data_IF_641226800457
#
_entry.id   IF_641226800457
#
_cell.length_a   1.000
_cell.length_b   1.000
_cell.length_c   1.000
_cell.angle_alpha   90.00
_cell.angle_beta   90.00
_cell.angle_gamma   90.00
#
_symmetry.space_group_name_H-M   'P 1'
#
loop_
_entity.id
_entity.type
_entity.pdbx_description
1 polymer ?
#
# COMPACT_ATOMS: atom_id res chain seq x y z
N UNK A 1 21.34 11.47 1.87
CA UNK A 1 20.70 12.85 2.82
C UNK A 1 19.55 12.49 3.44
N UNK A 2 19.84 12.79 4.71
CA UNK A 2 18.35 12.53 5.84
C UNK A 2 17.54 13.74 5.51
N UNK A 3 16.30 13.48 4.77
CA UNK A 3 15.16 14.40 4.00
C UNK A 3 14.82 14.73 5.73
N UNK A 4 14.62 15.95 6.04
CA UNK A 4 14.29 16.85 7.03
C UNK A 4 12.78 17.10 6.95
N UNK A 5 11.75 16.53 8.08
CA UNK A 5 10.71 16.72 8.62
C UNK A 5 10.07 17.83 7.55
N UNK A 6 9.18 18.23 6.95
CA UNK A 6 8.20 19.46 6.52
C UNK A 6 7.04 19.30 6.93
N UNK A 7 6.55 18.09 7.14
CA UNK A 7 4.98 18.44 7.38
C UNK A 7 5.09 18.25 9.14
N UNK A 8 4.13 19.66 9.03
CA UNK A 8 3.99 20.29 10.35
C UNK A 8 2.24 20.41 10.91
N UNK A 9 2.04 19.17 10.83
CA UNK A 9 0.73 18.63 11.72
C UNK A 9 0.65 16.60 11.74
N UNK A 10 -0.54 16.39 11.97
CA UNK A 10 -1.07 14.75 12.21
C UNK A 10 -0.49 14.31 11.15
N UNK A 11 0.59 13.45 11.23
CA UNK A 11 1.34 12.74 10.06
C UNK A 11 0.65 11.36 10.41
N UNK A 12 0.35 10.65 8.95
CA UNK A 12 -0.11 9.15 9.21
C UNK A 12 1.40 8.83 7.90
N UNK A 13 2.19 7.49 8.78
CA UNK A 13 3.46 7.31 7.59
C UNK A 13 2.93 6.58 6.55
N UNK A 14 3.55 6.80 5.93
CA UNK A 14 3.64 5.27 4.27
C UNK A 14 4.41 4.33 4.78
N UNK A 15 5.28 4.32 5.53
CA UNK A 15 6.21 2.98 6.31
C UNK A 15 6.95 3.78 7.57
N UNK A 16 7.67 2.65 8.42
CA UNK A 16 8.36 2.88 9.39
C UNK A 16 9.15 4.19 9.64
N UNK A 17 10.17 4.28 8.37
CA UNK A 17 11.24 5.65 8.30
C UNK A 17 11.03 6.79 7.89
N UNK A 18 9.65 6.88 7.22
CA UNK A 18 8.41 8.07 7.17
C UNK A 18 8.51 9.32 8.59
N UNK A 19 9.09 10.53 8.40
CA UNK A 19 9.16 10.87 9.44
C UNK A 19 8.25 12.95 9.16
N UNK A 20 7.80 12.61 8.19
CA UNK A 20 6.72 13.67 7.36
C UNK A 20 7.33 14.74 6.59
N UNK A 21 8.43 14.18 5.77
CA UNK A 21 9.20 14.03 4.52
C UNK A 21 8.28 14.43 3.71
N UNK A 22 8.44 15.37 2.53
CA UNK A 22 7.81 15.33 1.27
C UNK A 22 8.85 15.72 -0.08
N UNK A 23 8.74 14.48 -0.88
CA UNK A 23 8.22 13.23 -0.42
C UNK A 23 8.35 12.40 -0.12
N UNK A 24 7.97 11.58 0.57
CA UNK A 24 7.70 10.42 1.28
C UNK A 24 8.71 9.09 0.72
N UNK A 25 9.67 9.10 1.20
CA UNK A 25 10.97 7.71 0.79
C UNK A 25 9.84 6.16 0.35
N UNK A 26 10.08 5.65 -0.65
CA UNK A 26 9.45 4.58 -0.73
C UNK A 26 9.78 3.20 0.21
N UNK A 27 8.95 2.34 0.58
CA UNK A 27 7.62 1.98 -0.04
C UNK A 27 6.68 3.26 0.48
N UNK A 28 5.98 3.37 -0.18
CA UNK A 28 4.89 3.87 -0.03
C UNK A 28 3.34 3.43 0.57
N UNK A 29 3.77 2.32 0.21
CA UNK A 29 2.37 1.41 0.45
C UNK A 29 2.13 0.16 2.07
N UNK A 30 3.26 0.74 2.62
CA UNK A 30 3.36 -0.36 3.78
C UNK A 30 3.04 0.58 5.32
N UNK A 31 1.96 1.66 4.72
CA UNK A 31 1.63 2.01 6.39
C UNK A 31 1.43 1.41 7.27
N UNK A 32 1.87 1.78 8.43
CA UNK A 32 2.31 0.86 9.74
C UNK A 32 1.37 1.42 10.75
N UNK A 33 0.86 2.97 10.16
CA UNK A 33 -0.15 3.32 10.80
C UNK A 33 -1.50 2.91 10.73
N UNK A 34 -2.12 2.05 9.49
CA UNK A 34 -3.29 1.32 9.65
C UNK A 34 -3.34 -0.24 9.85
N UNK A 35 -3.48 -0.24 10.57
CA UNK A 35 -3.58 -1.48 11.69
C UNK A 35 -4.73 -1.90 11.94
N UNK A 36 -4.84 -3.64 11.03
CA UNK A 36 -5.60 -4.58 10.66
C UNK A 36 -5.63 -5.47 12.44
N UNK A 37 -6.61 -5.83 13.08
CA UNK A 37 -6.61 -5.59 14.50
C UNK A 37 -7.28 -7.16 15.27
N UNK A 38 -8.52 -7.26 14.02
CA UNK A 38 -8.71 -8.98 14.17
C UNK A 38 -9.95 -8.56 14.90
N UNK A 39 -10.71 -9.35 15.63
CA UNK A 39 -11.70 -8.94 16.52
C UNK A 39 -11.26 -8.58 17.88
N UNK A 40 -10.01 -8.27 18.52
CA UNK A 40 -9.28 -8.01 19.40
C UNK A 40 -9.33 -6.26 19.70
N UNK A 41 -9.46 -5.97 20.48
CA UNK A 41 -9.70 -4.32 20.83
C UNK A 41 -7.85 -3.61 21.43
N UNK A 42 -7.53 -2.90 20.40
CA UNK A 42 -6.60 -1.93 20.20
C UNK A 42 -5.83 -1.18 21.82
N UNK A 43 -4.98 -2.09 22.63
CA UNK A 43 -4.66 -1.05 24.29
C UNK A 43 -4.03 0.46 23.49
N UNK A 44 -4.03 1.38 24.28
CA UNK A 44 -2.71 2.32 24.15
C UNK A 44 -1.68 2.36 24.35
N UNK A 45 -1.52 1.11 25.25
CA UNK A 45 -0.03 0.76 25.77
C UNK A 45 0.59 0.19 24.70
N UNK A 46 -0.19 -1.00 23.63
CA UNK A 46 0.50 -1.48 22.87
C UNK A 46 0.42 -0.66 21.90
N UNK A 47 -0.54 0.53 21.49
CA UNK A 47 -0.15 1.48 20.41
C UNK A 47 0.81 2.42 20.21
N UNK A 48 1.41 2.71 21.74
CA UNK A 48 2.19 3.73 21.81
C UNK A 48 3.57 2.97 21.61
N UNK A 49 3.59 1.73 22.26
CA UNK A 49 5.17 0.90 22.98
C UNK A 49 5.78 0.66 20.96
N UNK A 50 4.80 0.34 19.97
CA UNK A 50 4.63 -0.17 18.66
C UNK A 50 4.91 0.93 17.44
N UNK A 51 5.36 2.08 18.07
CA UNK A 51 5.28 2.99 17.33
C UNK A 51 6.14 3.35 16.22
N UNK A 52 7.34 2.59 16.86
CA UNK A 52 8.43 2.36 15.98
C UNK A 52 8.55 0.71 15.74
N UNK A 53 7.61 0.02 15.71
CA UNK A 53 7.72 -1.26 15.13
C UNK A 53 7.51 -2.04 16.83
N UNK A 54 7.11 -3.50 16.51
CA UNK A 54 6.88 -3.97 15.14
C UNK A 54 5.07 -3.78 14.75
N UNK A 55 5.25 -4.04 13.33
CA UNK A 55 3.81 -4.10 12.59
C UNK A 55 2.94 -4.43 13.13
N UNK A 56 2.13 -4.56 13.82
CA UNK A 56 1.39 -5.12 14.56
C UNK A 56 0.30 -5.68 13.55
N UNK A 57 0.17 -5.03 12.57
CA UNK A 57 -0.92 -5.55 11.08
C UNK A 57 -0.83 -6.80 10.63
N UNK A 58 0.71 -7.42 11.03
CA UNK A 58 1.04 -8.28 10.68
C UNK A 58 0.77 -9.59 11.52
N UNK A 59 0.24 -9.26 12.72
CA UNK A 59 -0.10 -10.20 13.35
C UNK A 59 -1.54 -10.55 13.77
N UNK A 60 -2.34 -9.35 12.79
CA UNK A 60 -3.88 -9.79 13.50
C UNK A 60 -4.28 -9.67 11.35
N UNK A 61 -3.46 -10.68 10.09
CA UNK A 61 -4.65 -10.32 9.37
C UNK A 61 -6.01 -10.25 9.21
N UNK A 62 -6.61 -9.77 8.19
CA UNK A 62 -7.81 -9.78 7.82
C UNK A 62 -8.48 -11.00 7.51
N UNK A 63 -9.21 -11.45 8.38
CA UNK A 63 -10.05 -13.22 7.85
C UNK A 63 -10.88 -12.84 7.62
N UNK A 64 -11.47 -13.38 6.66
CA UNK A 64 -13.04 -13.78 6.01
C UNK A 64 -13.81 -14.43 6.60
N UNK A 65 -15.40 -13.85 6.57
CA UNK A 65 -16.41 -13.87 7.70
C UNK A 65 -15.91 -13.61 9.00
N UNK A 66 -15.16 -13.11 9.59
CA UNK A 66 -15.05 -12.92 10.58
C UNK A 66 -14.91 -11.30 11.00
N UNK A 67 -15.19 -10.46 12.18
CA UNK A 67 -14.95 -9.33 12.52
C UNK A 67 -13.38 -8.88 12.46
N UNK A 68 -13.47 -7.69 12.01
CA UNK A 68 -11.84 -7.43 11.86
C UNK A 68 -11.86 -5.89 11.77
N UNK A 69 -11.64 -5.44 13.15
CA UNK A 69 -11.29 -3.92 13.58
C UNK A 69 -9.81 -3.32 12.56
N UNK A 70 -9.92 -2.63 12.36
CA UNK A 70 -8.94 -1.79 11.89
C UNK A 70 -8.91 -0.11 12.93
N UNK A 71 -7.46 -0.24 13.41
CA UNK A 71 -7.34 1.03 13.53
C UNK A 71 -6.73 2.06 13.00
N UNK A 72 -6.56 3.65 12.77
CA UNK A 72 -5.33 4.43 11.79
C UNK A 72 -4.69 5.07 13.49
N UNK A 73 -3.51 5.14 13.08
CA UNK A 73 -2.92 6.00 13.87
C UNK A 73 -2.05 6.95 13.71
N UNK A 74 -1.73 8.42 14.09
CA UNK A 74 -0.87 9.07 13.39
C UNK A 74 0.09 9.67 14.92
N UNK A 75 0.70 10.39 14.32
CA UNK A 75 1.35 11.61 15.17
C UNK A 75 1.72 13.20 15.05
N UNK A 76 1.19 14.08 16.03
CA UNK A 76 0.92 15.47 15.57
C UNK A 76 2.55 15.83 16.23
N UNK A 77 3.38 15.88 14.92
CA UNK A 77 4.45 16.47 14.63
C UNK A 77 4.65 18.13 15.02
N UNK A 78 3.34 18.96 15.32
CA UNK A 78 3.61 20.22 15.63
C UNK A 78 4.22 20.73 16.75
N UNK A 79 5.13 21.42 16.99
CA UNK A 79 5.96 22.47 17.55
C UNK A 79 4.60 23.57 18.59
N UNK A 80 4.70 23.21 19.87
CA UNK A 80 3.76 24.19 20.16
C UNK A 80 2.47 24.58 21.09
N UNK A 81 1.74 24.24 19.62
CA UNK A 81 0.32 23.61 19.95
C UNK A 81 -0.32 22.66 19.68
N UNK A 82 -1.80 22.25 20.29
CA UNK A 82 -2.30 20.76 20.09
C UNK A 82 -2.82 20.81 18.66
N UNK A 83 -2.85 19.81 17.94
CA UNK A 83 -4.19 19.37 16.72
C UNK A 83 -5.20 18.99 17.38
N UNK A 84 -5.91 18.25 16.46
CA UNK A 84 -7.14 18.18 16.59
C UNK A 84 -7.60 17.72 14.85
N UNK A 85 -8.18 16.56 14.60
CA UNK A 85 -8.53 15.88 13.33
C UNK A 85 -9.37 14.76 13.49
N UNK A 86 -9.94 14.66 11.96
CA UNK A 86 -10.64 13.52 11.77
C UNK A 86 -9.86 12.07 10.76
N UNK A 87 -9.87 11.23 11.04
CA UNK A 87 -9.35 9.93 10.19
C UNK A 87 -10.49 9.19 9.29
N UNK A 88 -10.69 9.20 8.18
CA UNK A 88 -11.03 8.15 7.06
C UNK A 88 -10.27 7.46 6.80
N UNK A 89 -11.22 6.18 6.53
CA UNK A 89 -10.80 4.89 6.11
C UNK A 89 -11.33 4.24 5.04
N UNK A 90 -10.49 4.13 3.91
CA UNK A 90 -11.37 3.34 2.24
C UNK A 90 -10.37 2.11 2.05
N UNK A 91 -11.32 1.36 1.26
CA UNK A 91 -10.43 0.07 0.72
C UNK A 91 -10.74 -0.45 -0.66
N UNK A 92 -9.93 -0.69 -1.53
CA UNK A 92 -10.78 -1.37 -2.68
C UNK A 92 -9.86 -2.57 -3.00
N UNK A 93 -10.55 -3.25 -4.16
CA UNK A 93 -9.65 -4.33 -4.35
C UNK A 93 -8.08 -4.41 -4.87
N UNK A 94 -7.26 -5.45 -4.26
CA UNK A 94 -5.84 -4.91 -3.85
C UNK A 94 -4.99 -5.73 -5.24
N UNK A 95 -3.84 -4.68 -5.01
CA UNK A 95 -3.24 -5.06 -6.58
C UNK A 95 -1.92 -4.04 -6.97
N UNK A 96 -1.27 -4.66 -7.77
CA UNK A 96 -0.34 -3.68 -8.22
C UNK A 96 -0.19 -2.36 -8.12
N UNK A 97 -1.46 -1.69 -8.78
CA UNK A 97 -1.62 -0.38 -8.70
C UNK A 97 -3.22 -0.55 -8.07
N UNK A 98 -3.44 0.55 -7.09
CA UNK A 98 -4.31 0.86 -6.52
C UNK A 98 -5.09 1.66 -7.06
N UNK A 99 -6.46 1.23 -7.67
CA UNK A 99 -7.48 1.94 -8.75
C UNK A 99 -8.00 2.82 -7.71
N UNK A 100 -7.97 4.05 -7.88
CA UNK A 100 -8.20 4.93 -6.99
C UNK A 100 -10.03 5.22 -6.99
N UNK A 101 -10.48 4.75 -8.18
CA UNK A 101 -12.19 5.02 -9.05
C UNK A 101 -12.89 3.98 -8.15
N UNK A 102 -12.28 2.95 -7.44
CA UNK A 102 -13.18 1.74 -6.80
C UNK A 102 -12.51 2.14 -5.10
N UNK A 103 -12.79 3.43 -4.63
CA UNK A 103 -12.33 3.52 -3.29
C UNK A 103 -13.57 3.82 -2.76
N UNK A 104 -14.07 2.17 -1.77
CA UNK A 104 -15.10 2.29 -0.91
C UNK A 104 -14.83 2.63 0.50
N UNK A 105 -15.83 3.51 1.50
CA UNK A 105 -15.11 4.25 2.54
C UNK A 105 -15.39 2.87 3.26
N UNK A 106 -14.93 2.63 4.29
CA UNK A 106 -15.25 1.63 5.72
C UNK A 106 -16.23 2.78 6.94
N UNK A 107 -16.74 1.65 7.61
CA UNK A 107 -17.60 2.94 8.39
C UNK A 107 -16.96 1.89 9.84
N UNK A 108 -16.79 3.00 10.88
CA UNK A 108 -16.78 2.81 12.11
C UNK A 108 -17.57 1.90 12.67
N UNK A 109 -17.14 1.34 13.82
CA UNK A 109 -17.82 0.85 15.31
C UNK A 109 -18.74 1.92 16.18
N UNK A 110 -20.20 2.10 16.10
CA UNK A 110 -20.82 3.31 16.10
C UNK A 110 -21.48 3.80 15.09
N UNK A 111 -20.95 3.54 13.69
CA UNK A 111 -21.71 4.09 12.77
C UNK A 111 -20.39 5.46 11.69
N UNK A 112 -20.42 5.91 10.77
CA UNK A 112 -19.89 7.14 10.02
C UNK A 112 -18.99 6.29 9.42
N UNK A 113 -17.90 7.24 8.45
CA UNK A 113 -17.35 6.99 8.06
C UNK A 113 -16.10 7.86 8.11
N UNK A 114 -16.18 9.42 8.88
CA UNK A 114 -15.29 10.28 9.84
C UNK A 114 -15.44 9.88 11.30
N UNK A 115 -13.84 9.37 11.73
CA UNK A 115 -13.81 9.25 12.96
C UNK A 115 -12.82 10.13 13.55
N UNK A 116 -13.29 10.67 14.87
CA UNK A 116 -12.06 11.69 15.60
C UNK A 116 -10.73 10.83 15.71
N UNK A 117 -9.92 11.32 15.95
CA UNK A 117 -8.58 11.43 16.22
C UNK A 117 -8.82 11.38 17.93
N UNK A 118 -8.02 10.53 18.44
CA UNK A 118 -7.56 10.64 19.99
C UNK A 118 -6.79 10.04 20.36
N UNK A 119 -6.00 10.79 21.72
CA UNK A 119 -5.38 10.33 22.72
C UNK A 119 -5.61 9.71 23.72
N UNK A 120 -4.67 9.33 24.31
CA UNK A 120 -4.75 8.58 25.94
C UNK A 120 -5.69 9.51 26.94
N UNK A 121 -6.56 8.34 27.33
CA UNK A 121 -7.73 9.22 27.98
C UNK A 121 -8.27 9.74 27.17
N UNK A 122 -8.93 10.00 25.58
CA UNK A 122 -9.92 9.83 25.41
C UNK A 122 -10.37 11.79 24.63
N UNK A 123 -8.69 12.16 24.98
CA UNK A 123 -8.87 13.48 24.89
C UNK A 123 -8.73 13.72 23.18
N UNK A 124 -9.70 14.80 22.56
CA UNK A 124 -9.46 14.93 21.11
C UNK A 124 -8.43 16.41 20.99
N UNK A 125 -8.18 16.75 21.21
CA UNK A 125 -6.44 17.56 21.80
C UNK A 125 -5.56 16.53 21.53
N UNK A 126 -4.61 16.53 20.66
CA UNK A 126 -3.28 16.07 20.46
C UNK A 126 -2.43 16.79 20.56
N UNK A 127 -1.68 16.58 22.02
CA UNK A 127 -0.51 17.23 22.17
C UNK A 127 0.68 17.30 21.07
N UNK A 128 1.84 18.64 20.77
CA UNK A 128 2.64 18.04 20.23
C UNK A 128 3.62 17.18 20.96
N UNK A 129 4.07 15.97 19.73
CA UNK A 129 4.78 15.26 19.58
C UNK A 129 4.16 13.13 20.06
N UNK A 130 2.83 14.01 20.34
CA UNK A 130 2.46 12.63 20.41
C UNK A 130 1.38 12.25 19.56
N UNK A 131 1.09 10.89 19.70
CA UNK A 131 0.38 9.55 19.12
C UNK A 131 -1.25 9.36 19.24
N UNK A 132 -1.79 9.51 18.43
CA UNK A 132 -3.23 9.33 18.69
C UNK A 132 -3.81 8.63 17.65
N UNK A 133 -4.67 7.82 17.89
CA UNK A 133 -5.83 6.62 17.38
C UNK A 133 -7.36 7.25 17.18
N UNK A 134 -7.78 6.59 15.65
CA UNK A 134 -9.67 6.63 15.68
C UNK A 134 -9.84 5.86 16.86
N UNK A 135 -10.74 6.99 17.30
CA UNK A 135 -11.69 6.80 18.12
C UNK A 135 -12.25 5.15 18.39
N UNK A 136 -12.94 4.98 17.31
CA UNK A 136 -13.40 3.92 17.35
C UNK A 136 -12.79 3.46 15.85
N UNK A 137 -12.52 1.87 16.10
CA UNK A 137 -12.11 1.12 15.18
C UNK A 137 -13.43 1.07 13.80
N UNK A 138 -12.48 0.75 12.36
CA UNK A 138 -12.87 0.61 11.28
C UNK A 138 -13.14 -0.61 11.42
N UNK A 139 -14.53 -1.14 10.35
CA UNK A 139 -15.13 -2.30 10.73
C UNK A 139 -14.51 -2.95 9.04
N UNK A 140 -13.69 -4.12 8.92
CA UNK A 140 -13.64 -4.59 7.41
C UNK A 140 -15.65 -5.67 7.27
N UNK A 141 -15.84 -5.30 6.28
CA UNK A 141 -17.03 -5.77 6.14
C UNK A 141 -16.87 -7.16 5.55
N UNK A 142 -17.74 -8.30 6.95
CA UNK A 142 -17.49 -9.67 6.64
C UNK A 142 -17.67 -10.22 5.45
N UNK A 143 -18.72 -9.54 4.69
CA UNK A 143 -19.12 -10.11 3.75
C UNK A 143 -18.12 -10.04 2.14
N UNK A 144 -17.44 -8.88 2.35
CA UNK A 144 -16.23 -9.16 0.95
C UNK A 144 -15.70 -10.30 0.77
N UNK A 145 -15.81 -10.99 -0.10
CA UNK A 145 -14.78 -12.28 -0.48
C UNK A 145 -13.33 -12.62 0.28
N UNK A 146 -13.18 -13.67 0.22
CA UNK A 146 -11.23 -13.65 0.26
C UNK A 146 -10.77 -13.04 -1.01
N UNK A 147 -9.37 -12.32 -0.36
CA UNK A 147 -9.09 -11.60 -1.75
C UNK A 147 -8.10 -10.85 -0.79
N UNK A 148 -7.05 -10.13 -1.85
CA UNK A 148 -6.15 -9.02 -1.45
C UNK A 148 -6.96 -7.98 -1.50
N UNK A 149 -7.07 -6.78 -0.62
CA UNK A 149 -7.18 -5.56 -0.62
C UNK A 149 -6.38 -4.18 -0.44
N UNK A 150 -6.43 -3.02 -1.09
CA UNK A 150 -5.73 -2.19 -0.57
C UNK A 150 -6.01 -1.14 0.27
N UNK A 151 -5.75 -0.79 1.26
CA UNK A 151 -6.78 0.64 2.14
C UNK A 151 -5.51 1.78 2.04
N UNK A 152 -6.18 3.37 2.32
CA UNK A 152 -5.76 3.98 2.14
C UNK A 152 -6.83 4.92 3.58
N UNK A 153 -6.12 5.41 4.17
CA UNK A 153 -6.08 6.66 5.24
C UNK A 153 -6.30 7.84 4.71
N UNK A 154 -7.08 8.90 5.32
CA UNK A 154 -7.04 10.07 4.99
C UNK A 154 -7.08 11.02 6.19
N UNK A 155 -6.50 11.55 6.42
CA UNK A 155 -6.49 12.61 7.90
C UNK A 155 -7.10 14.42 7.26
N UNK A 156 -8.04 14.34 7.97
CA UNK A 156 -8.35 15.51 7.87
C UNK A 156 -8.31 16.79 9.34
N UNK A 157 -7.84 17.75 9.24
CA UNK A 157 -7.42 18.74 10.36
C UNK A 157 -7.84 20.07 9.64
N UNK A 158 -7.87 20.68 10.66
CA UNK A 158 -8.30 22.51 10.20
C UNK A 158 -7.18 23.02 9.42
N UNK A 159 -6.05 22.63 9.64
CA UNK A 159 -4.72 23.24 8.86
C UNK A 159 -4.26 22.94 7.54
N UNK A 160 -5.16 21.49 7.68
CA UNK A 160 -4.66 20.60 6.30
C UNK A 160 -6.20 19.64 6.26
N UNK A 161 -7.24 20.52 5.10
CA UNK A 161 -8.57 20.01 5.24
C UNK A 161 -8.29 19.03 4.24
N UNK A 162 -9.11 17.79 4.74
CA UNK A 162 -8.73 17.01 3.53
C UNK A 162 -10.73 16.87 3.05
N UNK A 163 -10.75 16.78 1.81
CA UNK A 163 -12.31 17.06 0.69
C UNK A 163 -12.52 15.70 1.56
N UNK A 164 -14.12 16.03 1.44
CA UNK A 164 -15.53 14.74 1.83
C UNK A 164 -15.55 14.20 0.69
N UNK A 165 -15.07 13.65 -0.18
CA UNK A 165 -14.42 12.87 -1.59
C UNK A 165 -13.18 13.04 -1.91
N UNK A 166 -12.99 11.93 -2.12
CA UNK A 166 -11.24 11.67 -2.40
C UNK A 166 -10.92 12.24 -3.61
N UNK A 167 -10.04 12.61 -4.08
CA UNK A 167 -9.94 12.90 -5.15
C UNK A 167 -9.86 12.46 -6.38
N UNK A 168 -10.26 12.61 -7.56
CA UNK A 168 -10.29 11.75 -8.76
C UNK A 168 -8.85 11.86 -9.69
N UNK A 169 -8.09 11.18 -10.47
CA UNK A 169 -6.99 11.21 -10.68
C UNK A 169 -6.99 11.26 -12.13
N UNK A 170 -6.81 11.92 -13.67
CA UNK A 170 -6.38 11.56 -14.76
C UNK A 170 -5.47 11.20 -15.34
N UNK A 171 -4.28 10.34 -14.37
CA UNK A 171 -3.13 10.08 -15.01
C UNK A 171 -2.06 9.09 -13.96
N UNK A 172 -1.84 8.47 -14.00
CA UNK A 172 -1.00 7.63 -12.84
C UNK A 172 0.10 8.40 -12.13
N UNK A 173 0.56 9.05 -12.70
CA UNK A 173 1.86 10.08 -12.16
C UNK A 173 0.95 11.11 -11.24
N UNK A 174 -0.33 11.68 -11.19
CA UNK A 174 -0.85 12.59 -10.88
C UNK A 174 -1.09 11.68 -9.30
N UNK A 175 -2.11 10.46 -9.45
CA UNK A 175 -2.06 9.66 -8.48
C UNK A 175 -0.98 9.69 -7.00
N UNK A 176 0.37 9.18 -8.05
CA UNK A 176 1.66 8.74 -7.14
C UNK A 176 2.24 10.18 -6.69
N UNK A 177 2.00 11.13 -7.29
CA UNK A 177 2.17 12.41 -6.58
C UNK A 177 1.30 12.86 -5.47
N UNK A 178 0.15 12.73 -5.67
CA UNK A 178 -0.56 12.73 -4.63
C UNK A 178 -0.12 12.15 -3.39
N UNK A 179 0.11 10.95 -3.46
CA UNK A 179 0.50 9.98 -2.19
C UNK A 179 1.87 10.08 -1.74
N UNK A 180 3.08 10.56 -2.31
CA UNK A 180 3.91 10.53 -1.92
C UNK A 180 4.08 12.45 -1.16
N UNK A 181 2.90 13.08 -1.73
CA UNK A 181 3.39 14.69 -1.27
C UNK A 181 1.83 14.47 0.47
N UNK A 182 1.47 13.91 0.53
CA UNK A 182 0.61 13.92 1.31
C UNK A 182 0.78 13.61 3.19
N UNK A 183 1.51 13.82 3.74
CA UNK A 183 1.62 13.25 5.18
C UNK A 183 0.78 12.63 5.86
N UNK A 184 -0.72 13.24 5.40
CA UNK A 184 -2.04 13.02 6.11
C UNK A 184 -2.85 11.98 5.15
N UNK A 185 -2.14 11.39 4.34
CA UNK A 185 -2.72 10.27 3.79
C UNK A 185 -1.71 9.01 4.10
N UNK A 186 -2.16 7.46 4.57
CA UNK A 186 -1.29 6.18 4.88
C UNK A 186 -1.84 5.49 3.49
N UNK A 187 -0.89 4.72 3.01
CA UNK A 187 -1.48 3.60 2.48
C UNK A 187 -0.90 2.37 3.16
N UNK A 188 -2.06 1.37 2.53
CA UNK A 188 -1.43 -0.32 3.25
C UNK A 188 -2.03 -1.15 1.92
N UNK A 189 -1.36 -1.89 1.29
CA UNK A 189 -0.99 -2.98 0.60
C UNK A 189 -0.26 -4.57 1.04
N UNK A 190 -0.57 -4.59 2.01
CA UNK A 190 -0.17 -5.95 2.73
C UNK A 190 -1.07 -7.04 2.96
N UNK A 191 -0.97 -8.27 2.71
CA UNK A 191 -1.21 -9.49 2.83
C UNK A 191 -0.47 -10.44 3.69
N UNK A 192 -1.44 -11.64 4.05
CA UNK A 192 -0.43 -12.45 5.34
C UNK A 192 -0.79 -13.86 3.93
N UNK A 193 0.52 -14.44 3.80
CA UNK A 193 -0.28 -15.86 2.94
C UNK A 193 0.71 -17.11 3.69
N UNK A 194 0.23 -18.37 3.70
CA UNK A 194 0.74 -19.27 4.95
C UNK A 194 2.26 -19.77 3.72
N UNK A 195 3.36 -20.03 5.02
CA UNK A 195 4.52 -20.34 4.17
C UNK A 195 4.23 -21.89 4.34
N UNK A 196 5.54 -22.20 3.66
CA UNK A 196 6.27 -23.92 3.63
C UNK A 196 5.64 -24.60 2.60
N UNK A 197 5.09 -23.69 1.18
CA UNK A 197 4.58 -24.11 -0.09
C UNK A 197 5.82 -23.27 -1.02
N UNK A 198 5.59 -24.10 -1.99
CA UNK A 198 6.19 -23.79 -3.64
C UNK A 198 5.21 -23.37 -4.01
N UNK A 199 4.38 -23.00 -4.17
CA UNK A 199 3.50 -22.78 -5.37
C UNK A 199 2.51 -21.93 -4.80
N UNK A 200 2.33 -20.68 -5.16
CA UNK A 200 1.20 -19.69 -4.91
C UNK A 200 0.22 -19.05 -5.80
N UNK A 201 -0.82 -19.16 -5.93
CA UNK A 201 -1.35 -18.41 -6.84
C UNK A 201 -2.48 -17.34 -5.99
N UNK A 202 -1.50 -16.17 -6.70
CA UNK A 202 -2.05 -14.81 -6.10
C UNK A 202 -3.38 -14.24 -7.52
N UNK A 203 -4.47 -14.47 -6.87
CA UNK A 203 -5.51 -14.03 -8.03
C UNK A 203 -6.20 -12.52 -7.65
N UNK A 204 -6.83 -12.27 -8.79
CA UNK A 204 -7.84 -10.98 -8.49
C UNK A 204 -6.78 -9.70 -8.16
N UNK A 205 -5.85 -9.60 -8.60
CA UNK A 205 -4.44 -8.67 -8.24
C UNK A 205 -5.15 -7.56 -9.14
N UNK A 206 -5.70 -5.98 -8.64
CA UNK A 206 -5.98 -5.21 -9.36
C UNK A 206 -4.84 -4.56 -10.22
N UNK A 207 -5.02 -4.17 -11.11
CA UNK A 207 -4.06 -3.44 -12.36
C UNK A 207 -5.28 -2.42 -13.01
N UNK A 208 -5.01 -0.83 -13.33
CA UNK A 208 -5.66 -0.09 -14.08
C UNK A 208 -4.22 0.90 -14.61
N UNK A 209 -4.93 1.24 -16.06
CA UNK A 209 -4.01 2.55 -16.71
C UNK A 209 -4.85 3.64 -16.25
N UNK A 210 -4.48 4.75 -15.69
CA UNK A 210 -5.24 5.58 -15.08
C UNK A 210 -5.29 7.15 -16.65
N UNK A 211 -4.13 6.71 -17.30
CA UNK A 211 -3.91 7.51 -18.50
C UNK A 211 -4.97 7.24 -19.87
N UNK A 212 -5.23 8.37 -20.49
CA UNK A 212 -5.98 8.81 -20.95
C UNK A 212 -5.52 8.14 -22.48
N UNK A 213 -4.31 7.62 -23.04
CA UNK A 213 -3.72 6.87 -24.16
C UNK A 213 -3.05 5.31 -23.54
N UNK A 214 -2.89 4.28 -24.25
CA UNK A 214 -2.36 3.15 -24.44
C UNK A 214 -0.64 3.66 -23.91
N UNK A 215 -0.78 2.24 -22.70
CA UNK A 215 0.66 2.91 -21.80
C UNK A 215 1.18 1.60 -21.92
N UNK A 216 2.67 1.57 -21.55
CA UNK A 216 3.36 0.74 -21.23
C UNK A 216 3.87 0.18 -19.89
N UNK A 217 3.65 -1.17 -19.47
CA UNK A 217 3.96 -1.69 -18.27
C UNK A 217 4.50 -2.56 -17.77
N UNK A 218 5.12 -3.10 -16.98
CA UNK A 218 6.39 -3.62 -17.08
C UNK A 218 6.07 -4.63 -15.39
N UNK A 219 6.34 -5.61 -14.97
CA UNK A 219 6.02 -6.35 -14.02
C UNK A 219 7.45 -6.86 -13.30
N UNK A 220 7.46 -6.57 -11.92
CA UNK A 220 8.90 -6.88 -10.78
C UNK A 220 8.13 -7.39 -9.67
N UNK A 221 9.38 -8.46 -9.62
CA UNK A 221 9.00 -9.56 -8.59
C UNK A 221 10.53 -9.58 -7.45
N UNK A 222 10.75 -8.94 -6.45
CA UNK A 222 11.35 -9.20 -5.33
C UNK A 222 10.99 -9.96 -4.02
N UNK A 223 11.46 -9.41 -3.06
CA UNK A 223 11.34 -9.64 -1.94
C UNK A 223 12.53 -10.22 -0.29
N UNK A 224 12.18 -10.86 0.37
CA UNK A 224 13.25 -11.29 1.60
C UNK A 224 13.24 -12.99 1.64
N UNK A 225 14.44 -13.18 1.94
CA UNK A 225 14.38 -15.12 2.47
C UNK A 225 13.66 -16.07 0.93
N UNK A 226 13.40 -15.39 -0.47
CA UNK A 226 13.02 -15.84 -0.98
C UNK A 226 13.83 -17.21 -1.59
N UNK A 227 13.34 -18.47 -1.99
CA UNK A 227 14.21 -19.25 -2.49
C UNK A 227 14.22 -18.72 -4.54
N UNK A 228 15.00 -19.57 -5.18
CA UNK A 228 15.34 -19.47 -6.58
C UNK A 228 13.81 -19.78 -7.11
N UNK A 229 13.11 -19.36 -8.47
CA UNK A 229 11.85 -19.29 -9.12
C UNK A 229 11.76 -18.80 -10.14
N UNK A 230 10.00 -18.27 -10.36
CA UNK A 230 9.85 -18.08 -11.77
C UNK A 230 8.51 -17.46 -10.99
N UNK A 231 7.95 -16.20 -11.29
CA UNK A 231 6.61 -15.07 -11.32
C UNK A 231 5.86 -15.37 -12.48
N UNK A 232 4.70 -16.16 -12.82
CA UNK A 232 3.93 -16.03 -14.26
C UNK A 232 3.46 -14.78 -13.76
N UNK A 233 2.67 -13.67 -14.28
CA UNK A 233 1.96 -12.59 -14.61
C UNK A 233 0.91 -12.83 -15.67
N UNK A 234 -0.37 -13.21 -15.20
CA UNK A 234 -1.01 -13.16 -16.41
C UNK A 234 -2.69 -12.81 -16.01
N UNK A 235 -3.40 -12.11 -17.89
CA UNK A 235 -4.45 -11.39 -17.43
C UNK A 235 -5.24 -12.64 -18.38
N UNK A 236 -6.46 -12.46 -18.27
CA UNK A 236 -7.65 -13.12 -19.83
C UNK A 236 -8.63 -12.56 -20.16
N UNK A 237 -8.36 -11.08 -19.74
CA UNK A 237 -9.29 -10.17 -20.17
C UNK A 237 -9.00 -10.23 -21.69
N UNK A 238 -10.21 -9.98 -22.63
CA UNK A 238 -10.25 -9.92 -24.11
C UNK A 238 -9.66 -8.46 -24.17
N UNK A 239 -9.91 -7.32 -23.83
CA UNK A 239 -9.25 -5.84 -23.62
C UNK A 239 -7.12 -6.05 -23.50
N UNK A 240 -6.94 -7.06 -23.19
CA UNK A 240 -5.51 -6.71 -22.56
C UNK A 240 -5.30 -8.27 -22.09
N UNK A 241 -4.98 -9.42 -23.32
CA UNK A 241 -4.61 -10.58 -22.71
C UNK A 241 -2.90 -10.67 -22.64
N UNK A 242 -2.41 -11.15 -21.64
CA UNK A 242 -0.64 -11.48 -21.83
C UNK A 242 -0.81 -12.52 -20.42
N UNK A 243 0.45 -12.99 -21.02
CA UNK A 243 1.11 -14.65 -19.93
C UNK A 243 2.84 -14.06 -19.90
N UNK A 244 3.16 -13.19 -19.10
CA UNK A 244 5.15 -12.77 -18.73
C UNK A 244 5.59 -13.82 -17.59
N UNK A 245 6.32 -14.13 -17.16
CA UNK A 245 7.25 -14.30 -16.71
C UNK A 245 8.71 -14.03 -15.94
N UNK A 246 8.56 -13.69 -14.34
CA UNK A 246 9.91 -12.52 -14.38
C UNK A 246 10.65 -13.90 -13.58
N UNK A 247 12.11 -13.89 -13.35
CA UNK A 247 12.79 -14.94 -12.80
C UNK A 247 12.51 -13.98 -11.30
N UNK A 248 12.76 -15.32 -10.58
CA UNK A 248 13.28 -14.78 -8.61
C UNK A 248 14.60 -15.45 -8.43
N UNK A 249 15.27 -13.73 -8.01
CA UNK A 249 16.83 -14.04 -7.88
C UNK A 249 17.15 -14.32 -6.05
N UNK A 250 17.64 -15.32 -5.54
CA UNK A 250 17.77 -15.63 -4.46
C UNK A 250 18.86 -14.92 -3.87
N UNK A 251 18.54 -14.00 -2.54
CA UNK A 251 17.78 -14.16 -1.55
C UNK A 251 16.33 -13.30 -1.61
N UNK A 252 16.38 -12.63 -2.83
CA UNK A 252 15.31 -12.02 -3.24
C UNK A 252 15.44 -10.77 -3.44
N UNK A 253 16.20 -10.15 -2.88
CA UNK A 253 16.44 -9.10 -2.74
C UNK A 253 16.67 -8.35 -3.85
N UNK A 254 17.48 -8.80 -5.15
CA UNK A 254 17.44 -8.58 -6.67
C UNK A 254 15.82 -8.63 -7.06
N UNK A 255 15.75 -7.64 -7.68
CA UNK A 255 14.18 -8.33 -8.27
C UNK A 255 14.33 -8.55 -10.20
N UNK A 256 13.54 -9.24 -10.24
CA UNK A 256 13.48 -10.30 -11.68
C UNK A 256 12.05 -9.09 -12.36
N UNK A 257 12.20 -9.15 -13.99
CA UNK A 257 11.67 -7.85 -14.38
C UNK A 257 10.57 -9.14 -15.65
N UNK A 258 9.43 -8.74 -15.89
CA UNK A 258 9.12 -8.85 -17.02
C UNK A 258 9.09 -8.35 -18.12
N UNK A 259 8.93 -9.10 -19.35
CA UNK A 259 9.06 -7.76 -20.86
C UNK A 259 7.83 -6.57 -20.55
N UNK A 260 8.12 -5.84 -21.55
CA UNK A 260 6.92 -5.01 -21.53
C UNK A 260 5.29 -5.78 -21.97
N UNK A 261 4.21 -4.51 -21.78
CA UNK A 261 2.68 -5.20 -21.87
C UNK A 261 2.45 -3.95 -22.84
N UNK A 262 1.70 -3.44 -23.08
CA UNK A 262 0.72 -2.73 -23.44
C UNK A 262 -0.75 -2.74 -23.00
N UNK A 263 -1.17 -1.73 -21.46
CA UNK A 263 -2.44 -1.54 -21.11
C UNK A 263 -3.43 -0.57 -21.94
N UNK A 264 -4.42 -0.97 -22.43
CA UNK A 264 -5.78 -0.06 -23.14
C UNK A 264 -5.21 1.59 -22.14
N UNK A 265 -5.94 2.58 -23.10
CA UNK A 265 -6.29 3.49 -22.41
C UNK A 265 -7.43 3.41 -21.05
N UNK A 266 -7.34 4.17 -19.77
CA UNK A 266 -8.61 3.64 -19.49
C UNK A 266 -9.00 2.70 -18.62
N UNK A 267 -7.51 1.63 -19.51
CA UNK A 267 -7.93 0.11 -18.37
C UNK A 267 -8.37 0.11 -17.02
N UNK A 268 -8.97 -0.78 -16.68
CA UNK A 268 -9.17 -1.38 -15.27
C UNK A 268 -10.23 -3.30 -15.07
N UNK A 269 -8.70 -3.77 -14.81
CA UNK A 269 -9.01 -5.08 -14.49
C UNK A 269 -8.13 -6.22 -13.55
N UNK A 270 -7.55 -6.87 -14.05
CA UNK A 270 -6.94 -7.51 -12.93
C UNK A 270 -5.71 -8.67 -13.12
N UNK A 271 -4.87 -9.03 -12.82
CA UNK A 271 -3.62 -10.20 -12.39
C UNK A 271 -3.71 -10.85 -11.87
N UNK A 272 -3.89 -12.43 -12.76
CA UNK A 272 -3.17 -13.32 -11.75
C UNK A 272 -1.81 -13.55 -11.86
N UNK A 273 -1.00 -13.70 -10.68
CA UNK A 273 0.30 -14.24 -10.62
C UNK A 273 0.71 -15.48 -9.46
N UNK A 274 1.23 -16.29 -10.69
CA UNK A 274 1.88 -17.79 -10.23
C UNK A 274 3.01 -17.45 -10.01
N UNK A 275 3.32 -18.08 -8.51
CA UNK A 275 4.85 -17.93 -8.14
C UNK A 275 4.98 -19.05 -7.79
N UNK A 276 6.16 -20.02 -8.79
CA UNK A 276 6.78 -21.03 -8.42
C UNK A 276 8.09 -20.94 -8.01
N UNK A 277 8.85 -22.20 -6.71
CA UNK A 277 9.75 -21.89 -6.40
C UNK A 277 10.36 -23.19 -5.68
N UNK A 278 11.21 -23.08 -6.35
CA UNK A 278 12.37 -24.46 -6.06
C UNK A 278 12.28 -24.87 -4.58
N UNK A 279 12.03 -24.32 -3.95
CA UNK A 279 12.33 -24.36 -2.20
C UNK A 279 10.84 -23.99 -1.81
N UNK A 280 10.27 -24.81 -0.30
CA UNK A 280 9.58 -24.18 0.43
C UNK A 280 9.87 -22.42 0.71
N UNK A 281 8.49 -21.50 0.74
CA UNK A 281 9.14 -20.33 1.15
C UNK A 281 8.94 -20.16 2.66
N UNK A 282 10.17 -19.91 3.53
CA UNK A 282 10.23 -19.43 4.50
C UNK A 282 9.47 -18.62 5.49
N UNK A 283 9.19 -19.11 6.50
CA UNK A 283 7.76 -18.41 7.69
C UNK A 283 8.66 -16.93 8.29
N UNK A 284 8.66 -16.06 7.24
CA UNK A 284 9.35 -14.77 7.23
C UNK A 284 9.64 -13.98 6.33
N UNK A 285 9.58 -14.95 5.49
CA UNK A 285 9.80 -14.49 3.74
C UNK A 285 9.02 -13.43 3.22
N UNK A 286 9.06 -12.24 2.37
CA UNK A 286 8.15 -11.16 1.92
C UNK A 286 8.47 -11.22 0.30
N UNK A 287 7.34 -11.82 -0.27
CA UNK A 287 7.05 -11.57 -1.89
C UNK A 287 6.56 -9.86 -1.85
N UNK A 288 6.71 -9.50 -2.63
CA UNK A 288 6.53 -7.94 -3.24
C UNK A 288 6.62 -8.42 -4.79
N UNK A 289 5.43 -7.91 -4.89
CA UNK A 289 4.98 -7.73 -6.20
C UNK A 289 4.48 -6.27 -6.78
N UNK A 290 5.57 -5.64 -8.17
CA UNK A 290 5.27 -4.00 -8.69
C UNK A 290 4.84 -3.94 -9.54
N UNK A 291 4.42 -2.74 -9.91
CA UNK A 291 4.46 -2.09 -11.54
C UNK A 291 4.67 -1.46 -11.77
N UNK A 292 5.13 -0.92 -12.59
CA UNK A 292 6.09 -0.22 -13.66
C UNK A 292 5.27 0.36 -15.16
N UNK A 293 5.40 1.65 -14.83
CA UNK A 293 5.58 2.37 -16.01
C UNK A 293 7.18 2.92 -16.85
N UNK A 294 7.43 2.34 -17.81
CA UNK A 294 8.41 2.88 -18.66
C UNK A 294 8.28 4.85 -19.30
N UNK A 295 9.28 5.19 -18.47
CA UNK A 295 8.93 6.50 -19.03
C UNK A 295 10.08 6.59 -20.39
N UNK A 296 9.10 7.51 -21.00
CA UNK A 296 9.28 7.89 -22.64
C UNK A 296 10.21 9.05 -22.90
N UNK A 297 10.77 9.00 -23.69
CA UNK A 297 11.82 10.37 -23.74
C UNK A 297 10.53 11.69 -24.60
N UNK A 298 9.28 12.15 -24.41
CA UNK A 298 8.77 12.70 -24.11
C UNK A 298 8.40 13.18 -22.74
N UNK A 299 8.16 12.45 -21.85
CA UNK A 299 7.79 12.29 -20.49
C UNK A 299 7.75 13.53 -19.93
N UNK A 300 6.65 14.39 -19.41
CA UNK A 300 6.23 15.41 -18.62
C UNK A 300 7.70 15.58 -17.52
N UNK A 301 7.62 16.72 -16.71
CA UNK A 301 8.77 17.16 -15.94
C UNK A 301 8.36 16.46 -14.58
N UNK A 302 7.15 15.62 -14.49
CA UNK A 302 6.83 15.48 -13.08
C UNK A 302 6.79 14.10 -13.09
N UNK A 303 6.85 13.39 -14.34
CA UNK A 303 6.86 11.98 -14.46
C UNK A 303 8.49 11.62 -14.18
N UNK A 304 9.10 12.63 -14.71
CA UNK A 304 11.07 12.35 -14.87
C UNK A 304 11.12 12.22 -13.28
N UNK A 305 10.37 13.26 -12.44
CA UNK A 305 10.73 13.85 -11.58
C UNK A 305 10.86 12.90 -9.76
N UNK A 306 10.00 11.76 -10.89
CA UNK A 306 9.03 10.91 -9.60
C UNK A 306 9.86 9.35 -10.49
N UNK A 307 10.55 9.41 -11.84
CA UNK A 307 10.96 8.03 -12.11
C UNK A 307 12.18 7.78 -11.36
N UNK A 308 12.85 6.07 -11.37
CA UNK A 308 13.96 5.74 -11.35
C UNK A 308 14.49 5.10 -11.73
N UNK A 309 15.87 5.05 -12.07
CA UNK A 309 16.49 3.82 -12.93
C UNK A 309 16.16 2.55 -12.31
N UNK A 310 16.06 1.73 -13.57
CA UNK A 310 16.06 0.63 -13.25
C UNK A 310 16.91 -0.13 -14.36
N UNK A 311 17.44 -1.47 -13.67
CA UNK A 311 18.66 -2.38 -14.37
C UNK A 311 18.13 -3.45 -14.61
N UNK A 312 18.62 -4.31 -15.73
CA UNK A 312 17.73 -5.89 -15.99
C UNK A 312 16.54 -6.07 -16.77
N UNK A 313 15.82 -5.24 -17.04
CA UNK A 313 14.66 -4.79 -17.77
C UNK A 313 14.93 -4.98 -18.85
N UNK A 314 14.11 -6.54 -19.47
CA UNK A 314 14.24 -6.69 -20.44
C UNK A 314 13.91 -5.72 -21.61
N UNK A 315 14.18 -5.81 -22.93
CA UNK A 315 14.04 -4.57 -23.89
C UNK A 315 13.85 -3.18 -23.44
N UNK A 316 14.55 -2.90 -22.44
CA UNK A 316 14.77 -1.26 -22.16
C UNK A 316 15.67 -1.19 -21.12
N UNK A 317 16.77 -1.10 -21.52
CA UNK A 317 18.02 -1.06 -20.70
C UNK A 317 18.38 0.42 -20.63
N UNK A 318 18.44 0.50 -19.40
CA UNK A 318 19.16 2.26 -18.86
C UNK A 318 17.65 3.11 -18.63
N UNK A 319 16.51 2.29 -19.04
CA UNK A 319 15.12 3.36 -19.24
C UNK A 319 14.94 3.98 -17.23
N UNK A 320 14.38 4.68 -17.69
CA UNK A 320 13.53 5.81 -16.21
C UNK A 320 12.37 4.77 -16.10
N UNK A 321 11.78 4.60 -14.94
CA UNK A 321 10.48 3.67 -14.88
C UNK A 321 9.68 4.59 -13.81
N UNK A 322 8.07 4.73 -13.89
CA UNK A 322 7.36 4.99 -12.11
C UNK A 322 6.75 4.04 -12.03
N UNK A 323 7.39 3.59 -10.52
CA UNK A 323 6.60 2.97 -9.90
C UNK A 323 5.58 2.97 -9.26
N UNK A 324 4.23 2.39 -10.18
CA UNK A 324 2.83 2.88 -9.78
C UNK A 324 2.63 2.61 -8.42
N UNK A 325 3.45 1.44 -8.15
CA UNK A 325 2.95 0.54 -6.85
C UNK A 325 2.95 -0.29 -6.74
N UNK A 326 3.35 -1.14 -5.47
CA UNK A 326 3.61 -2.64 -4.88
C UNK A 326 2.42 -3.31 -4.05
N UNK A 327 2.66 -4.76 -4.23
CA UNK A 327 1.71 -5.41 -3.19
C UNK A 327 2.61 -6.51 -2.74
N UNK A 328 2.46 -6.69 -1.44
CA UNK A 328 3.47 -7.00 -0.01
C UNK A 328 2.47 -8.65 0.32
N UNK A 329 3.18 -9.24 -0.04
CA UNK A 329 3.00 -10.49 0.94
C UNK A 329 4.13 -11.04 1.95
N UNK A 330 3.54 -11.29 2.94
CA UNK A 330 4.02 -11.53 4.12
C UNK A 330 4.05 -13.36 4.56
N UNK A 331 4.87 -14.36 4.79
CA UNK A 331 4.75 -15.93 4.62
C UNK A 331 4.32 -15.63 6.27
N UNK A 332 3.53 -16.41 6.64
CA UNK A 332 3.40 -16.77 8.31
C UNK A 332 2.87 -18.30 8.23
N UNK A 333 3.26 -18.92 9.05
CA UNK A 333 2.71 -19.98 9.84
C UNK A 333 1.33 -20.10 9.14
N UNK A 334 0.59 -20.74 8.83
CA UNK A 334 -1.12 -21.35 8.73
C UNK A 334 -1.44 -21.18 10.13
N UNK A 335 -2.57 -20.47 10.89
CA UNK A 335 -2.96 -20.54 11.69
C UNK A 335 -3.59 -21.25 11.95
N UNK A 336 -3.27 -22.45 12.95
CA UNK A 336 -3.91 -23.87 13.39
C UNK A 336 -5.39 -23.51 13.35
#
# INVERSE_FOLDING_TARGET
MNAAANWNDILVRDNFPDVGQTPTADPVWESPDIIPFGSDILDFGLLESSYDGPDLGLSHPIVYGRLNRIYVRGKNLRTGCPASGNVRLYYAPGGLLLDPRAWTPLTAEGGGTAVPFTVRGGAREIPPGQICVSRSAFLWPSQNPPGHYCTIATVDTPAHPMPAALPTFGSLVDYLNWVRYNPNVGWRNIDVIPCRQTRYVLSNLAIANLNNTPTRFVFGISGTDLPAGTATFSNTDQQAPFSLTAQIYPPGTDEGYTRSIVLPANYSGTVTVVVQLDQPLPCDARIVLRAYNPVTANAGKLERRLAVPLTGVPELQDALFLELGAYTFVATPSSP
#
